data_IF_390771209496
#
_entry.id   IF_390771209496
#
_cell.length_a   1.000
_cell.length_b   1.000
_cell.length_c   1.000
_cell.angle_alpha   90.00
_cell.angle_beta   90.00
_cell.angle_gamma   90.00
#
_symmetry.space_group_name_H-M   'P 1'
#
loop_
_entity.id
_entity.type
_entity.pdbx_description
1 polymer ?
#
# COMPACT_ATOMS: atom_id res chain seq x y z
N UNK A 1 12.16 27.70 13.31
CA UNK A 1 12.99 26.92 12.48
C UNK A 1 13.37 25.93 14.04
N UNK A 2 12.93 24.92 14.15
CA UNK A 2 13.36 23.74 14.90
C UNK A 2 12.86 22.36 14.33
N UNK A 3 14.06 21.40 14.46
CA UNK A 3 14.16 20.24 14.69
C UNK A 3 15.75 19.50 13.94
N UNK A 4 16.80 19.30 14.54
CA UNK A 4 17.82 18.37 14.45
C UNK A 4 18.58 18.23 12.99
N UNK A 5 19.50 17.80 13.12
CA UNK A 5 20.66 17.32 12.08
C UNK A 5 21.67 18.22 11.41
N UNK A 6 22.59 18.77 12.03
CA UNK A 6 23.18 19.57 10.93
C UNK A 6 23.87 19.04 9.75
N UNK A 7 23.34 18.98 9.00
CA UNK A 7 23.95 18.76 7.21
C UNK A 7 25.06 18.98 7.10
N UNK A 8 26.27 17.99 7.09
CA UNK A 8 27.58 19.05 6.49
C UNK A 8 27.95 19.82 5.65
N UNK A 9 28.72 20.99 5.91
CA UNK A 9 28.36 22.07 4.88
C UNK A 9 28.18 21.88 3.27
N UNK A 10 29.05 20.26 3.09
CA UNK A 10 29.07 20.17 1.50
C UNK A 10 27.57 19.71 0.94
N UNK A 11 27.18 18.64 1.99
CA UNK A 11 25.98 18.28 1.67
C UNK A 11 24.94 19.55 1.64
N UNK A 12 24.68 20.15 2.37
CA UNK A 12 24.02 21.46 2.64
C UNK A 12 23.97 22.23 1.19
N UNK A 13 25.04 22.80 0.82
CA UNK A 13 25.15 23.27 -0.61
C UNK A 13 24.81 22.56 -1.61
N UNK A 14 24.53 21.48 -1.78
CA UNK A 14 23.95 20.52 -3.00
C UNK A 14 22.62 20.49 -2.60
N UNK A 15 22.38 20.06 -1.21
CA UNK A 15 20.45 20.72 -1.18
C UNK A 15 20.17 21.92 -1.85
N UNK A 16 20.77 22.85 -1.26
CA UNK A 16 20.40 23.87 -2.19
C UNK A 16 20.49 24.00 -3.51
N UNK A 17 21.20 23.70 -4.11
CA UNK A 17 21.68 23.94 -5.60
C UNK A 17 20.62 22.99 -6.44
N UNK A 18 20.30 21.44 -6.05
CA UNK A 18 19.26 20.80 -6.27
C UNK A 18 18.25 21.09 -6.21
N UNK A 19 17.83 21.86 -5.07
CA UNK A 19 16.33 22.81 -4.58
C UNK A 19 16.26 23.90 -5.89
N UNK A 20 17.37 24.50 -6.09
CA UNK A 20 17.48 25.52 -6.94
C UNK A 20 16.93 25.04 -8.92
N UNK A 21 17.58 23.87 -8.52
CA UNK A 21 17.40 23.77 -10.09
C UNK A 21 15.93 22.71 -10.60
N UNK A 22 15.59 21.89 -9.28
CA UNK A 22 14.43 21.74 -9.08
C UNK A 22 13.21 22.26 -9.40
N UNK A 23 13.64 23.73 -8.79
CA UNK A 23 12.21 24.42 -8.92
C UNK A 23 12.09 25.11 -10.20
N UNK A 24 13.39 25.66 -10.95
CA UNK A 24 13.68 26.25 -12.37
C UNK A 24 13.11 25.00 -13.49
N UNK A 25 13.38 23.66 -13.05
CA UNK A 25 12.96 22.73 -13.55
C UNK A 25 11.05 22.56 -13.67
N UNK A 26 10.33 23.49 -12.91
CA UNK A 26 8.73 23.53 -13.28
C UNK A 26 8.47 22.07 -11.52
N UNK A 27 9.45 21.76 -11.02
CA UNK A 27 8.41 21.09 -9.47
C UNK A 27 8.32 21.72 -8.38
N UNK A 28 7.68 21.41 -8.00
CA UNK A 28 6.81 21.80 -6.70
C UNK A 28 6.40 21.18 -6.23
N UNK A 29 7.12 21.23 -4.81
CA UNK A 29 6.62 20.40 -3.72
C UNK A 29 7.31 20.94 -2.24
N UNK A 30 6.45 20.64 -1.07
CA UNK A 30 6.61 20.54 0.16
C UNK A 30 7.91 20.69 0.84
N UNK A 31 8.45 21.53 1.42
CA UNK A 31 9.62 21.94 2.15
C UNK A 31 10.67 20.35 2.25
N UNK A 32 11.61 20.36 2.05
CA UNK A 32 12.53 18.95 2.30
C UNK A 32 13.06 19.24 3.35
N UNK A 33 12.93 17.93 4.36
CA UNK A 33 14.35 18.05 5.55
C UNK A 33 15.00 16.54 5.09
N UNK A 34 16.47 16.62 4.95
CA UNK A 34 17.13 15.63 4.75
C UNK A 34 18.21 15.19 5.92
N UNK A 35 17.61 13.93 6.81
CA UNK A 35 18.52 13.60 7.83
C UNK A 35 19.65 12.52 7.09
N UNK A 36 20.97 12.62 7.53
CA UNK A 36 22.08 11.67 7.04
C UNK A 36 22.02 11.05 8.80
N UNK A 37 21.85 9.49 8.01
CA UNK A 37 21.92 8.20 9.02
C UNK A 37 23.07 7.59 8.84
N UNK A 38 23.63 6.71 9.70
CA UNK A 38 24.50 5.16 9.27
C UNK A 38 23.44 4.26 8.76
N UNK A 39 23.99 3.66 7.91
CA UNK A 39 23.32 2.51 7.08
C UNK A 39 22.63 1.63 8.13
N UNK A 40 22.91 1.30 9.03
CA UNK A 40 22.50 0.27 10.13
C UNK A 40 20.75 1.71 10.54
N UNK A 41 20.75 2.68 10.59
CA UNK A 41 20.27 3.20 11.42
C UNK A 41 18.63 3.37 10.17
N UNK A 42 18.91 3.29 8.57
CA UNK A 42 18.40 3.72 7.57
C UNK A 42 17.62 2.31 7.79
N UNK A 43 18.36 0.80 7.47
CA UNK A 43 17.66 -0.30 7.86
C UNK A 43 16.75 0.06 9.16
N UNK A 44 16.80 0.37 10.19
CA UNK A 44 15.68 0.19 11.02
C UNK A 44 14.97 1.19 11.27
N UNK A 45 14.89 2.35 10.64
CA UNK A 45 13.76 3.19 9.86
C UNK A 45 13.22 2.64 8.88
N UNK A 46 13.63 2.02 7.68
CA UNK A 46 12.76 1.03 6.67
C UNK A 46 12.40 0.00 7.42
N UNK A 47 12.67 -0.42 8.45
CA UNK A 47 12.24 -2.02 9.14
C UNK A 47 10.91 -1.52 9.63
N UNK A 48 10.90 -0.07 10.07
CA UNK A 48 9.41 0.12 10.65
C UNK A 48 8.40 1.33 9.32
N UNK A 49 8.98 1.15 7.88
CA UNK A 49 8.39 1.57 7.07
C UNK A 49 8.53 3.31 6.97
N UNK A 50 9.91 3.45 6.93
CA UNK A 50 9.97 5.40 6.63
C UNK A 50 9.87 5.40 8.17
N UNK A 51 9.23 5.39 9.12
CA UNK A 51 9.06 6.15 10.70
C UNK A 51 10.00 6.19 11.55
N UNK A 52 10.54 6.94 12.54
CA UNK A 52 11.39 6.69 13.26
C UNK A 52 10.81 6.80 14.49
N UNK A 53 9.40 6.23 14.60
CA UNK A 53 8.61 5.57 15.81
C UNK A 53 7.76 5.05 15.43
N UNK A 54 7.54 3.39 15.63
CA UNK A 54 6.54 2.94 15.56
C UNK A 54 6.13 2.15 17.04
N UNK A 55 4.80 1.25 17.07
CA UNK A 55 4.64 0.53 18.22
C UNK A 55 5.64 -0.44 18.01
N UNK A 56 5.49 -1.31 19.18
CA UNK A 56 6.46 -2.59 19.61
C UNK A 56 6.23 -3.74 18.51
N UNK A 57 6.41 -4.22 17.78
CA UNK A 57 6.28 -5.92 17.19
C UNK A 57 7.57 -6.29 16.64
N UNK A 58 7.80 -7.41 17.09
CA UNK A 58 8.60 -8.31 16.60
C UNK A 58 9.04 -8.79 14.60
N UNK A 59 7.45 -8.09 14.41
CA UNK A 59 7.55 -7.90 12.78
C UNK A 59 8.91 -6.90 12.45
N UNK A 60 8.69 -6.20 12.75
CA UNK A 60 9.78 -5.29 12.46
C UNK A 60 11.66 -5.80 12.62
N UNK A 61 11.56 -6.39 13.54
CA UNK A 61 12.98 -6.90 14.17
C UNK A 61 13.21 -7.98 13.03
N UNK A 62 12.15 -8.81 12.55
CA UNK A 62 12.95 -9.51 11.20
C UNK A 62 12.85 -8.81 10.25
N UNK A 63 12.17 -7.86 10.05
CA UNK A 63 12.52 -7.17 8.83
C UNK A 63 13.96 -6.17 8.74
N UNK A 64 14.78 -5.78 9.69
CA UNK A 64 15.75 -5.28 10.41
C UNK A 64 16.51 -6.21 9.63
N UNK A 65 16.60 -7.58 10.72
CA UNK A 65 17.02 -8.50 10.31
C UNK A 65 17.58 -9.04 9.26
N UNK A 66 16.79 -8.68 8.32
CA UNK A 66 16.05 -9.31 6.40
C UNK A 66 17.21 -7.97 6.00
N UNK A 67 16.98 -7.04 6.11
CA UNK A 67 17.71 -5.74 5.38
C UNK A 67 19.44 -5.92 5.77
N UNK A 68 19.50 -5.70 7.02
CA UNK A 68 20.85 -5.80 7.41
C UNK A 68 21.65 -6.87 6.43
N UNK A 69 20.78 -8.13 6.93
CA UNK A 69 21.74 -9.23 6.26
C UNK A 69 21.61 -9.24 4.78
N UNK A 70 20.70 -8.58 3.77
CA UNK A 70 20.74 -7.98 2.45
C UNK A 70 21.97 -7.49 2.39
N UNK A 71 22.17 -5.99 3.34
CA UNK A 71 23.42 -5.23 3.37
C UNK A 71 24.34 -5.84 3.14
N UNK A 72 24.80 -6.71 4.21
CA UNK A 72 26.03 -7.52 4.64
C UNK A 72 26.50 -8.55 3.48
N UNK A 73 25.27 -8.97 2.52
CA UNK A 73 25.44 -9.87 1.41
C UNK A 73 25.95 -9.30 0.10
N UNK A 74 25.74 -7.95 -0.03
CA UNK A 74 25.64 -6.83 -0.77
C UNK A 74 24.33 -7.88 -1.96
N UNK A 75 23.36 -7.82 -1.86
CA UNK A 75 22.19 -8.22 -2.13
C UNK A 75 21.20 -7.01 -2.44
N UNK A 76 21.38 -6.01 -1.64
CA UNK A 76 20.08 -5.00 -1.68
C UNK A 76 20.69 -3.79 -0.89
N UNK A 77 20.94 -2.30 -1.16
CA UNK A 77 21.15 -1.68 -0.69
C UNK A 77 19.93 -0.11 -0.92
N UNK A 78 19.38 0.79 0.37
CA UNK A 78 18.59 1.13 0.49
C UNK A 78 19.76 2.36 0.15
N UNK A 79 18.84 3.32 -0.94
CA UNK A 79 19.92 4.82 -1.29
C UNK A 79 19.48 5.65 -0.54
N UNK A 80 17.74 5.86 -0.24
CA UNK A 80 17.28 7.01 0.05
C UNK A 80 15.87 5.89 0.31
N UNK A 81 15.32 6.90 1.48
CA UNK A 81 13.94 6.72 2.13
C UNK A 81 13.21 7.71 2.24
N UNK A 82 12.17 7.98 1.96
CA UNK A 82 11.38 9.34 1.42
C UNK A 82 10.19 9.26 2.46
N UNK A 83 9.30 10.21 3.54
CA UNK A 83 7.86 10.06 3.84
C UNK A 83 7.38 11.20 3.48
N UNK A 84 5.95 10.81 2.32
CA UNK A 84 5.02 11.92 2.39
C UNK A 84 4.85 12.31 3.75
N UNK A 85 5.08 13.43 3.97
CA UNK A 85 4.55 14.20 5.05
C UNK A 85 4.62 16.08 4.49
N UNK A 86 4.46 16.93 5.51
CA UNK A 86 4.54 18.32 5.48
C UNK A 86 5.39 18.87 7.23
N UNK A 87 6.93 18.99 6.40
CA UNK A 87 7.38 18.84 5.91
C UNK A 87 7.63 17.33 5.10
N UNK A 88 8.46 17.35 3.52
CA UNK A 88 8.38 15.91 3.40
C UNK A 88 10.27 15.63 4.25
N UNK A 89 10.04 14.21 4.56
CA UNK A 89 11.31 13.48 5.27
C UNK A 89 12.25 12.83 4.64
N UNK A 90 13.31 12.73 4.39
CA UNK A 90 14.14 12.18 3.47
C UNK A 90 15.91 11.92 4.23
N UNK A 91 16.01 10.62 4.73
CA UNK A 91 17.35 10.15 5.06
C UNK A 91 18.27 9.60 3.90
N UNK A 92 19.38 10.22 4.53
CA UNK A 92 19.97 10.09 2.99
C UNK A 92 21.30 9.15 4.11
N UNK A 93 21.85 7.83 3.81
CA UNK A 93 23.18 7.24 3.75
C UNK A 93 24.65 7.66 3.71
N UNK A 94 24.90 7.77 5.04
CA UNK A 94 26.35 8.70 5.42
C UNK A 94 27.26 8.11 4.79
N UNK A 95 27.36 6.81 4.44
CA UNK A 95 28.29 6.00 3.24
C UNK A 95 28.30 6.21 2.15
N UNK A 96 27.09 6.70 1.67
CA UNK A 96 27.21 7.18 -0.18
C UNK A 96 28.28 8.35 -0.27
N UNK A 97 29.02 7.75 -1.53
CA UNK A 97 30.04 9.24 -2.49
C UNK A 97 29.12 10.04 -2.17
N UNK A 98 29.52 11.52 -2.98
CA UNK A 98 29.14 12.58 -3.01
C UNK A 98 28.27 12.51 -4.31
N UNK A 99 28.79 12.02 -5.28
CA UNK A 99 27.92 11.78 -6.46
C UNK A 99 26.73 10.81 -5.83
N UNK A 100 26.76 10.29 -5.44
CA UNK A 100 25.55 9.10 -4.64
C UNK A 100 24.16 10.13 -4.20
N UNK A 101 25.21 10.86 -2.63
CA UNK A 101 24.32 12.04 -2.16
C UNK A 101 23.53 13.03 -3.26
N UNK A 102 24.33 13.60 -4.27
CA UNK A 102 23.48 14.59 -5.54
C UNK A 102 22.80 13.68 -6.34
N UNK A 103 22.68 12.18 -6.43
CA UNK A 103 21.55 11.42 -7.01
C UNK A 103 20.77 11.36 -6.32
N UNK A 104 20.59 11.03 -5.14
CA UNK A 104 19.53 10.98 -4.39
C UNK A 104 18.98 12.22 -3.84
N UNK A 105 19.54 12.88 -3.76
CA UNK A 105 18.97 14.40 -3.45
C UNK A 105 17.75 14.77 -4.71
N UNK A 106 18.65 14.67 -6.10
CA UNK A 106 17.38 15.06 -6.71
C UNK A 106 16.29 14.18 -7.16
N UNK A 107 16.49 12.63 -7.13
CA UNK A 107 15.34 11.56 -6.43
C UNK A 107 14.68 11.94 -6.12
N UNK A 108 14.80 12.73 -4.28
CA UNK A 108 14.04 12.80 -3.53
C UNK A 108 13.15 13.69 -3.98
N UNK A 109 13.83 15.06 -4.75
CA UNK A 109 12.82 16.27 -4.88
C UNK A 109 11.97 15.50 -6.37
N UNK A 110 11.84 14.87 -6.86
CA UNK A 110 11.57 14.21 -7.94
C UNK A 110 10.12 13.38 -7.32
N UNK A 111 10.32 12.51 -5.92
CA UNK A 111 9.51 11.86 -5.35
C UNK A 111 8.37 13.05 -4.71
N UNK A 112 9.22 14.00 -4.41
CA UNK A 112 8.41 15.53 -3.13
C UNK A 112 7.45 16.06 -4.29
N UNK A 113 7.22 15.97 -5.41
CA UNK A 113 6.85 16.62 -6.23
C UNK A 113 5.41 15.52 -6.78
N UNK A 114 6.26 14.59 -6.87
CA UNK A 114 4.88 13.36 -7.26
C UNK A 114 3.91 13.32 -6.16
N UNK A 115 4.31 13.39 -4.70
CA UNK A 115 3.69 12.92 -3.56
C UNK A 115 2.40 14.36 -3.77
N UNK A 116 3.46 15.24 -3.73
CA UNK A 116 2.27 16.80 -3.39
C UNK A 116 0.81 16.80 -4.30
N UNK A 117 1.06 16.36 -6.05
CA UNK A 117 0.49 16.52 -6.88
C UNK A 117 -0.61 15.11 -7.43
N UNK A 118 0.16 14.21 -6.76
CA UNK A 118 -0.62 13.08 -7.90
C UNK A 118 -2.12 12.53 -6.75
N UNK A 119 -3.18 12.64 -7.67
CA UNK A 119 -4.25 12.20 -7.27
C UNK A 119 -4.81 11.59 -6.13
N UNK A 120 -3.61 10.42 -6.28
CA UNK A 120 -3.98 9.29 -5.09
C UNK A 120 -3.07 9.99 -3.81
N UNK A 121 -2.56 10.32 -3.53
CA UNK A 121 -2.09 10.78 -2.41
C UNK A 121 -2.94 12.61 -1.61
N UNK A 122 -3.58 12.79 -2.57
CA UNK A 122 -4.73 13.82 -2.17
C UNK A 122 -5.50 12.96 -0.27
N UNK A 123 -5.70 11.80 -0.26
CA UNK A 123 -6.74 11.41 0.89
C UNK A 123 -5.25 11.40 1.91
N UNK A 124 -4.00 10.82 1.64
CA UNK A 124 -3.27 10.91 2.47
C UNK A 124 -2.57 11.92 3.77
N UNK A 125 -2.52 11.57 4.80
CA UNK A 125 -2.51 12.39 6.07
C UNK A 125 -1.02 12.94 6.11
N UNK A 126 -0.63 14.33 5.88
CA UNK A 126 0.15 15.01 5.58
C UNK A 126 1.10 15.15 7.21
N UNK A 127 0.68 14.19 8.11
CA UNK A 127 1.23 14.38 9.54
C UNK A 127 1.24 13.17 10.07
N UNK A 128 1.19 12.47 9.19
CA UNK A 128 1.92 10.92 9.44
C UNK A 128 2.81 10.46 10.40
N UNK A 129 3.91 11.22 10.79
CA UNK A 129 5.03 10.71 12.00
C UNK A 129 4.04 11.17 13.04
N UNK A 130 3.68 12.36 13.16
CA UNK A 130 2.54 12.51 14.81
C UNK A 130 2.22 11.41 14.67
N UNK A 131 0.67 11.33 13.70
CA UNK A 131 0.40 10.43 13.87
C UNK A 131 0.50 8.78 14.14
N UNK A 132 1.41 8.15 13.80
CA UNK A 132 2.49 7.17 13.74
C UNK A 132 3.12 6.86 15.16
N UNK A 133 3.83 8.46 15.84
CA UNK A 133 4.08 8.50 16.94
C UNK A 133 2.73 7.99 18.12
N UNK A 134 1.34 9.23 17.69
CA UNK A 134 0.67 8.44 18.52
C UNK A 134 -0.10 7.28 18.69
N UNK A 135 -0.08 6.44 17.65
CA UNK A 135 -0.38 5.09 17.48
C UNK A 135 0.60 4.55 17.75
N UNK A 136 2.08 4.65 18.34
CA UNK A 136 2.48 3.90 19.50
C UNK A 136 2.48 4.04 20.46
N UNK A 137 2.14 5.34 21.05
CA UNK A 137 1.28 5.76 22.47
C UNK A 137 0.41 4.76 22.78
N UNK A 138 -0.51 5.08 22.27
CA UNK A 138 -1.54 4.14 22.63
C UNK A 138 -1.45 2.96 22.66
N UNK A 139 -1.20 1.60 21.72
CA UNK A 139 -0.66 0.58 21.87
C UNK A 139 -0.06 0.77 22.75
N UNK A 140 1.06 0.83 23.66
CA UNK A 140 2.15 0.91 24.41
C UNK A 140 1.13 0.98 25.80
N UNK A 141 -0.13 2.19 25.64
CA UNK A 141 -0.88 1.54 26.89
C UNK A 141 -1.70 0.90 26.96
N UNK A 142 -2.02 -0.22 25.70
CA UNK A 142 -2.97 -0.70 25.91
C UNK A 142 -2.06 -2.46 26.33
N UNK A 143 -0.82 -2.10 26.06
CA UNK A 143 0.19 -3.31 26.46
C UNK A 143 0.71 -2.82 28.07
N UNK A 144 0.77 -1.95 28.83
CA UNK A 144 0.69 -1.58 29.78
C UNK A 144 -0.48 -2.28 30.40
N UNK A 145 -1.87 -1.97 30.08
CA UNK A 145 -2.87 -2.90 30.57
C UNK A 145 -3.18 -3.52 30.34
N UNK A 146 -2.97 -5.08 29.40
CA UNK A 146 -3.22 -5.72 29.03
C UNK A 146 -2.72 -6.80 29.01
N UNK A 147 -1.13 -6.31 29.45
CA UNK A 147 0.19 -7.64 29.16
C UNK A 147 0.52 -7.46 27.60
N UNK A 148 1.89 -7.54 27.50
CA UNK A 148 2.17 -7.52 25.86
C UNK A 148 1.87 -9.05 24.95
N UNK A 149 1.70 -9.47 25.67
CA UNK A 149 1.69 -10.78 24.97
C UNK A 149 0.53 -10.92 23.96
N UNK A 150 -0.61 -10.19 25.12
CA UNK A 150 -1.91 -10.34 24.61
C UNK A 150 -2.29 -9.42 23.09
N UNK A 151 -1.53 -8.34 23.38
CA UNK A 151 -1.72 -7.05 22.41
C UNK A 151 -0.92 -7.78 21.27
N UNK A 152 0.46 -8.02 21.49
CA UNK A 152 1.54 -8.29 20.04
C UNK A 152 0.20 -9.73 19.61
N UNK A 153 0.19 -10.90 20.20
CA UNK A 153 -1.39 -12.11 19.46
C UNK A 153 -1.46 -11.31 18.81
N UNK A 154 -2.86 -10.50 19.05
CA UNK A 154 -4.07 -9.60 18.30
C UNK A 154 -3.12 -9.08 17.62
N UNK A 155 -1.80 -8.04 17.71
CA UNK A 155 -1.44 -7.18 16.47
C UNK A 155 -1.09 -7.76 15.61
N UNK A 156 -0.35 -8.75 15.88
CA UNK A 156 0.00 -9.95 14.80
C UNK A 156 -0.70 -10.44 13.68
N UNK A 157 -1.98 -10.85 14.31
CA UNK A 157 -3.63 -11.32 13.44
C UNK A 157 -3.78 -9.78 12.29
N UNK A 158 -3.92 -8.98 12.96
CA UNK A 158 -4.20 -7.72 12.15
C UNK A 158 -3.24 -7.02 11.24
N UNK A 159 -1.77 -7.50 11.56
CA UNK A 159 -0.47 -6.77 10.59
C UNK A 159 -0.41 -7.96 9.47
N UNK A 160 -1.15 -9.07 9.94
CA UNK A 160 -0.81 -10.09 8.45
C UNK A 160 -2.47 -9.84 7.39
N UNK A 161 -3.35 -9.29 7.76
CA UNK A 161 -4.37 -8.96 7.45
C UNK A 161 -4.04 -7.25 6.18
N UNK A 162 -3.02 -6.81 7.16
CA UNK A 162 -2.78 -5.10 6.19
C UNK A 162 -3.03 -5.03 4.81
N UNK A 163 -3.19 -6.55 3.71
CA UNK A 163 -3.73 -5.79 2.78
C UNK A 163 -4.61 -5.68 2.41
N UNK A 164 -5.98 -6.22 3.35
CA UNK A 164 -7.30 -6.72 2.67
C UNK A 164 -8.02 -5.52 3.12
N UNK A 165 -7.78 -4.58 2.50
CA UNK A 165 -8.44 -3.01 2.03
C UNK A 165 -8.32 -2.48 1.16
N UNK A 166 -9.47 -1.84 0.59
CA UNK A 166 -9.82 -1.48 -1.18
C UNK A 166 -8.80 -0.29 -0.83
N UNK A 167 -8.18 -0.10 -1.97
CA UNK A 167 -6.99 0.73 -2.20
C UNK A 167 -8.00 1.88 -2.67
N UNK A 168 -8.90 2.21 -2.97
CA UNK A 168 -9.71 3.21 -3.80
C UNK A 168 -10.92 3.37 -3.63
N UNK A 169 -10.91 2.99 -1.72
CA UNK A 169 -11.69 3.90 -1.05
C UNK A 169 -11.52 5.10 -0.49
N UNK A 170 -10.10 5.68 -0.51
CA UNK A 170 -10.12 6.64 0.48
C UNK A 170 -10.03 7.99 -0.63
N UNK A 171 -9.71 7.70 -1.80
CA UNK A 171 -10.32 8.47 -3.17
C UNK A 171 -11.28 8.47 -3.71
N UNK A 172 -12.07 7.68 -3.35
CA UNK A 172 -13.38 7.91 -3.64
C UNK A 172 -14.61 8.49 -2.34
N UNK A 173 -13.86 8.39 -1.07
CA UNK A 173 -14.45 8.86 -0.05
C UNK A 173 -13.89 10.60 0.07
N UNK A 174 -12.55 10.68 -0.63
CA UNK A 174 -12.33 12.37 -0.67
C UNK A 174 -13.10 12.67 -1.72
N UNK A 175 -13.30 12.08 -3.03
CA UNK A 175 -13.83 12.86 -4.64
C UNK A 175 -15.58 13.25 -3.82
N UNK A 176 -15.61 12.02 -2.92
CA UNK A 176 -17.74 11.92 -2.88
C UNK A 176 -17.39 12.04 -1.68
N UNK A 177 -17.09 13.04 -0.51
CA UNK A 177 -17.20 13.09 1.18
C UNK A 177 -18.98 13.17 1.09
N UNK A 178 -19.35 11.83 1.63
CA UNK A 178 -20.82 11.04 1.77
C UNK A 178 -21.24 12.54 2.24
N UNK A 179 -22.45 12.82 1.97
CA UNK A 179 -23.32 13.94 2.15
C UNK A 179 -23.51 13.90 3.62
N UNK A 180 -22.31 14.62 4.86
CA UNK A 180 -22.90 14.68 6.03
C UNK A 180 -24.34 15.25 6.08
N UNK A 181 -25.10 14.09 5.79
CA UNK A 181 -26.47 14.83 6.83
C UNK A 181 -26.45 15.05 8.30
N UNK A 182 -25.97 16.26 8.15
CA UNK A 182 -26.29 16.87 9.77
C UNK A 182 -27.16 16.69 10.00
N UNK A 183 -27.62 15.71 10.88
CA UNK A 183 -28.76 15.77 11.82
C UNK A 183 -28.35 17.30 12.79
N UNK A 184 -28.98 17.70 12.54
CA UNK A 184 -29.23 18.79 12.88
C UNK A 184 -28.88 18.87 14.58
N UNK A 185 -28.18 18.64 15.05
CA UNK A 185 -28.36 18.15 16.35
C UNK A 185 -28.65 19.63 16.95
N UNK A 186 -29.65 20.18 17.98
CA UNK A 186 -30.04 21.66 17.97
C UNK A 186 -28.73 22.05 19.20
N UNK A 187 -28.47 23.05 18.90
CA UNK A 187 -27.37 23.77 19.96
C UNK A 187 -27.72 22.84 21.58
N UNK A 188 -28.79 22.84 21.80
CA UNK A 188 -29.70 22.57 22.93
C UNK A 188 -29.00 20.79 23.10
N UNK A 189 -29.08 19.88 22.26
CA UNK A 189 -28.56 18.46 22.12
C UNK A 189 -27.20 18.79 22.42
N UNK A 190 -26.22 19.92 21.96
CA UNK A 190 -24.89 19.80 21.95
C UNK A 190 -25.04 19.78 23.78
N UNK A 191 -25.58 21.11 24.17
CA UNK A 191 -24.90 21.13 25.31
C UNK A 191 -25.43 20.12 26.36
N UNK A 192 -26.65 19.49 26.21
CA UNK A 192 -27.08 18.34 27.01
C UNK A 192 -25.71 17.27 27.15
N UNK A 193 -25.86 16.86 25.47
CA UNK A 193 -24.49 15.81 25.92
C UNK A 193 -23.19 15.94 26.56
N UNK A 194 -22.97 17.74 26.14
CA UNK A 194 -21.75 17.95 27.44
C UNK A 194 -21.57 18.42 29.00
N UNK A 195 -23.29 18.12 29.14
CA UNK A 195 -23.88 18.20 30.86
C UNK A 195 -23.94 16.94 30.62
N UNK A 196 -23.92 16.15 30.52
CA UNK A 196 -24.39 15.09 30.59
C UNK A 196 -22.56 14.17 31.07
N UNK A 197 -21.79 14.48 29.89
CA UNK A 197 -20.53 13.92 29.80
C UNK A 197 -19.72 14.72 31.13
N UNK A 198 -20.13 15.32 31.93
CA UNK A 198 -19.88 16.51 33.10
C UNK A 198 -19.99 15.74 34.07
N UNK A 199 -21.42 15.18 34.16
CA UNK A 199 -22.09 14.54 35.68
C UNK A 199 -21.49 13.31 35.94
N UNK A 200 -20.60 12.95 36.82
CA UNK A 200 -20.42 11.99 37.51
C UNK A 200 -21.55 11.21 38.34
N UNK A 201 -22.48 11.16 36.96
CA UNK A 201 -23.26 9.83 36.98
C UNK A 201 -22.55 8.78 36.77
N UNK A 202 -22.17 7.60 37.42
CA UNK A 202 -21.87 6.29 36.56
C UNK A 202 -23.26 5.47 36.36
N UNK A 203 -23.67 5.79 34.97
CA UNK A 203 -24.63 4.99 34.31
C UNK A 203 -24.01 4.53 33.91
N UNK A 204 -23.84 2.92 34.03
CA UNK A 204 -23.49 1.91 33.70
C UNK A 204 -23.46 2.10 31.92
N UNK A 205 -22.26 2.35 31.61
CA UNK A 205 -22.27 2.17 29.97
C UNK A 205 -22.71 0.88 29.54
N UNK A 206 -23.81 1.09 29.25
CA UNK A 206 -24.80 -0.24 28.49
C UNK A 206 -23.78 -0.52 26.99
N UNK A 207 -23.13 -2.10 27.55
CA UNK A 207 -22.33 -2.12 26.18
C UNK A 207 -22.61 -1.60 25.12
N UNK A 208 -21.86 -1.07 24.01
CA UNK A 208 -22.40 -1.06 22.69
C UNK A 208 -23.64 -1.63 22.27
N UNK A 209 -24.74 -1.89 22.00
CA UNK A 209 -25.98 -2.39 21.11
C UNK A 209 -25.16 -3.32 20.30
N UNK A 210 -25.18 -4.50 20.41
CA UNK A 210 -23.87 -4.95 19.66
C UNK A 210 -24.75 -4.84 17.96
N UNK A 211 -23.45 -5.24 17.15
CA UNK A 211 -23.93 -4.68 15.65
C UNK A 211 -24.68 -5.52 15.21
N UNK A 212 -26.06 -5.27 14.92
CA UNK A 212 -26.87 -6.20 14.56
C UNK A 212 -26.26 -5.74 12.69
N UNK A 213 -26.27 -6.82 12.38
CA UNK A 213 -25.51 -7.29 11.15
C UNK A 213 -27.06 -6.96 10.38
N UNK A 214 -28.21 -6.28 10.43
CA UNK A 214 -29.16 -5.73 9.64
C UNK A 214 -28.72 -5.23 8.24
N UNK A 215 -29.50 -4.62 7.08
CA UNK A 215 -29.76 -4.28 5.82
C UNK A 215 -28.65 -3.01 6.04
N UNK A 216 -27.75 -2.72 6.23
CA UNK A 216 -26.74 -2.08 6.61
C UNK A 216 -25.38 -2.20 6.40
N UNK A 217 -25.19 -3.80 5.83
CA UNK A 217 -23.56 -4.19 5.46
C UNK A 217 -24.03 -3.75 4.15
N UNK A 218 -22.92 -2.46 3.63
CA UNK A 218 -22.91 -2.41 2.35
C UNK A 218 -21.75 -3.38 1.66
N UNK A 219 -22.55 -4.45 1.13
CA UNK A 219 -21.70 -5.66 0.60
C UNK A 219 -22.35 -5.71 -0.71
N UNK A 220 -21.28 -6.24 -1.65
CA UNK A 220 -20.41 -6.48 -1.69
C UNK A 220 -18.90 -5.51 -1.06
N UNK A 221 -18.16 -5.69 -0.21
CA UNK A 221 -16.61 -4.77 -0.75
C UNK A 221 -15.09 -5.28 -0.75
N UNK A 222 -14.59 -4.45 -0.83
CA UNK A 222 -12.75 -4.60 -1.07
C UNK A 222 -12.71 -4.77 -0.03
N UNK A 223 -13.06 -3.82 1.29
CA UNK A 223 -12.69 -3.52 2.71
C UNK A 223 -12.66 -3.97 3.61
N UNK A 224 -12.25 -5.50 3.76
CA UNK A 224 -12.60 -6.34 4.67
C UNK A 224 -12.07 -5.78 6.33
N UNK A 225 -11.36 -5.33 6.22
CA UNK A 225 -10.44 -4.96 7.28
C UNK A 225 -11.50 -3.70 8.10
N UNK A 226 -12.15 -3.09 7.33
CA UNK A 226 -13.23 -2.19 8.12
C UNK A 226 -14.65 -2.73 7.90
N UNK A 227 -14.62 -3.60 7.22
CA UNK A 227 -16.42 -4.82 7.79
C UNK A 227 -15.61 -5.09 9.15
N UNK A 228 -14.50 -5.94 8.75
CA UNK A 228 -14.47 -6.90 10.54
C UNK A 228 -14.55 -5.63 11.69
N UNK A 229 -14.00 -4.27 11.63
CA UNK A 229 -14.04 -3.23 12.81
C UNK A 229 -14.73 -2.71 13.00
N UNK A 230 -16.28 -3.14 12.56
CA UNK A 230 -17.31 -2.55 12.50
C UNK A 230 -18.84 -3.68 12.89
N UNK A 231 -18.40 -4.39 12.40
CA UNK A 231 -19.32 -6.18 12.72
C UNK A 231 -18.62 -7.36 13.42
N UNK A 232 -17.37 -7.04 13.34
CA UNK A 232 -16.93 -8.42 14.47
C UNK A 232 -16.88 -8.05 15.92
N UNK A 233 -16.95 -9.36 16.60
CA UNK A 233 -17.15 -9.13 17.91
C UNK A 233 -15.64 -8.88 18.46
N UNK A 234 -15.74 -7.56 18.77
CA UNK A 234 -14.09 -7.22 19.28
C UNK A 234 -14.15 -6.07 20.18
N UNK A 235 -13.54 -6.11 21.15
CA UNK A 235 -13.70 -5.26 22.74
C UNK A 235 -13.01 -4.31 21.88
N UNK A 236 -12.87 -2.72 22.85
CA UNK A 236 -12.45 -1.69 22.46
C UNK A 236 -11.04 -1.32 21.90
N UNK A 237 -10.33 -1.75 22.97
CA UNK A 237 -8.60 -2.30 22.35
C UNK A 237 -8.91 -3.16 21.41
N UNK A 238 -9.60 -3.94 20.56
CA UNK A 238 -9.30 -4.67 19.53
C UNK A 238 -9.90 -3.92 18.32
N UNK A 239 -10.88 -3.40 18.55
CA UNK A 239 -10.95 -2.44 17.46
C UNK A 239 -10.45 -1.46 17.24
N UNK A 240 -9.83 -0.67 18.33
CA UNK A 240 -8.81 0.14 18.19
C UNK A 240 -7.62 -0.12 17.38
N UNK A 241 -6.82 -1.21 17.59
CA UNK A 241 -5.79 -1.52 16.80
C UNK A 241 -5.90 -1.85 15.71
N UNK A 242 -7.54 -2.23 15.14
CA UNK A 242 -7.76 -2.68 13.60
C UNK A 242 -7.71 -1.73 12.91
N UNK A 243 -8.60 -0.28 13.67
CA UNK A 243 -8.36 0.97 13.36
C UNK A 243 -7.02 1.62 12.58
N UNK A 244 -5.91 1.24 13.88
CA UNK A 244 -4.98 1.52 13.66
C UNK A 244 -4.52 1.22 12.53
N UNK A 245 -4.26 -0.22 12.29
CA UNK A 245 -3.57 -0.88 11.20
C UNK A 245 -3.98 -0.32 9.88
N UNK A 246 -5.53 -0.60 9.64
CA UNK A 246 -6.28 -0.44 8.57
C UNK A 246 -5.72 1.24 8.09
N UNK A 247 -5.74 2.59 9.04
CA UNK A 247 -5.06 3.79 9.00
C UNK A 247 -3.56 3.93 8.06
N UNK A 248 -2.89 3.20 9.05
CA UNK A 248 -1.48 2.61 8.39
C UNK A 248 -1.89 2.24 7.24
N UNK A 249 -2.37 1.27 6.68
CA UNK A 249 -2.35 0.29 5.55
C UNK A 249 -3.28 1.65 3.95
N UNK A 250 -4.19 2.16 4.85
CA UNK A 250 -4.57 3.29 3.77
C UNK A 250 -3.18 4.33 3.34
N UNK A 251 -2.43 5.02 4.16
CA UNK A 251 -1.49 5.85 4.27
C UNK A 251 -0.14 4.78 3.30
N UNK A 252 0.22 4.18 2.89
CA UNK A 252 0.76 3.42 1.80
C UNK A 252 0.20 2.51 0.79
N UNK A 253 -1.09 2.55 0.73
CA UNK A 253 -1.71 2.28 -0.62
C UNK A 253 -1.27 2.93 -1.94
N UNK A 254 -1.42 3.72 -2.00
CA UNK A 254 -1.42 5.24 -2.89
C UNK A 254 0.34 4.81 -3.57
N UNK A 255 1.40 4.59 -2.40
CA UNK A 255 3.22 4.43 -3.32
C UNK A 255 3.10 2.85 -3.69
N UNK A 256 1.89 1.96 -3.60
CA UNK A 256 1.88 0.70 -4.11
C UNK A 256 0.92 0.89 -4.94
N UNK A 257 0.14 1.57 -5.44
CA UNK A 257 -0.78 1.84 -6.39
C UNK A 257 0.05 2.25 -7.86
N UNK A 258 0.94 3.55 -7.17
CA UNK A 258 1.63 4.26 -8.48
C UNK A 258 3.16 4.10 -8.16
N UNK A 259 3.77 3.31 -7.71
CA UNK A 259 5.19 2.31 -7.52
C UNK A 259 5.77 2.53 -8.78
N UNK A 260 5.28 2.15 -10.14
CA UNK A 260 6.61 2.70 -11.15
C UNK A 260 6.05 4.15 -11.66
N UNK A 261 5.27 4.68 -11.40
CA UNK A 261 4.76 6.01 -11.85
C UNK A 261 5.68 6.99 -10.87
N UNK A 262 5.78 6.81 -9.65
CA UNK A 262 6.82 7.30 -8.67
C UNK A 262 8.20 7.01 -8.96
N UNK A 263 8.69 5.90 -8.95
CA UNK A 263 10.24 5.64 -9.62
C UNK A 263 10.10 6.29 -10.82
N UNK A 264 9.62 5.93 -11.65
CA UNK A 264 9.97 6.69 -13.25
C UNK A 264 9.75 8.42 -12.89
N UNK A 265 9.56 8.78 -12.10
CA UNK A 265 9.13 10.35 -12.23
C UNK A 265 10.47 10.94 -11.32
N UNK A 266 10.67 10.14 -10.73
CA UNK A 266 11.89 10.57 -9.45
C UNK A 266 13.55 10.22 -10.44
N UNK A 267 13.21 8.82 -11.17
CA UNK A 267 14.28 8.37 -12.03
C UNK A 267 14.28 9.90 -13.34
N UNK A 268 12.71 9.94 -14.05
CA UNK A 268 12.86 11.20 -14.94
C UNK A 268 13.46 12.35 -14.79
N UNK A 269 13.38 13.03 -13.57
CA UNK A 269 13.92 14.22 -12.99
C UNK A 269 15.22 14.03 -12.91
N UNK A 270 15.66 13.17 -11.98
CA UNK A 270 16.94 13.14 -11.38
C UNK A 270 18.19 12.98 -12.51
N UNK A 271 17.81 12.40 -13.72
CA UNK A 271 18.70 12.53 -14.83
C UNK A 271 18.84 13.42 -15.46
N UNK A 272 17.92 14.19 -15.69
CA UNK A 272 17.69 15.39 -16.04
C UNK A 272 18.48 16.93 -15.31
N UNK A 273 18.27 17.15 -13.91
CA UNK A 273 18.68 17.58 -13.00
C UNK A 273 20.21 17.35 -12.91
N UNK A 274 20.39 16.66 -13.10
CA UNK A 274 22.08 16.19 -12.72
C UNK A 274 22.92 16.24 -14.00
N UNK A 275 22.29 15.83 -15.48
CA UNK A 275 22.77 15.94 -16.42
C UNK A 275 22.58 17.25 -16.79
N UNK A 276 21.58 18.60 -16.09
CA UNK A 276 21.76 20.05 -17.13
C UNK A 276 22.74 20.11 -16.09
N UNK A 277 23.58 20.67 -15.23
CA UNK A 277 24.60 21.10 -14.75
C UNK A 277 24.75 20.68 -13.02
N UNK A 278 23.91 20.09 -12.43
CA UNK A 278 24.32 19.74 -11.19
C UNK A 278 25.71 18.64 -10.98
N UNK A 279 26.33 18.12 -12.16
CA UNK A 279 27.19 16.92 -12.06
C UNK A 279 27.96 17.67 -12.99
N UNK A 280 29.40 17.45 -12.07
CA UNK A 280 31.02 18.01 -12.58
C UNK A 280 31.35 16.80 -13.69
N UNK A 281 32.13 17.52 -14.67
CA UNK A 281 32.51 16.53 -16.17
C UNK A 281 32.86 15.40 -15.35
N UNK A 282 33.73 15.34 -14.56
CA UNK A 282 34.30 14.07 -14.04
C UNK A 282 33.47 12.83 -13.49
N UNK A 283 32.28 13.34 -13.26
CA UNK A 283 30.85 11.91 -12.20
C UNK A 283 30.48 11.93 -13.06
N UNK A 284 30.42 11.99 -14.76
CA UNK A 284 29.12 11.81 -15.51
C UNK A 284 29.17 9.63 -15.44
N UNK A 285 30.21 9.31 -15.90
CA UNK A 285 30.91 8.02 -15.82
C UNK A 285 30.23 7.13 -14.45
N UNK A 286 30.61 7.95 -13.01
CA UNK A 286 30.59 7.41 -12.22
C UNK A 286 28.82 7.55 -11.95
N UNK A 287 27.66 8.44 -12.61
CA UNK A 287 26.35 8.47 -12.61
C UNK A 287 25.91 7.86 -13.47
N UNK A 288 26.33 7.28 -14.48
CA UNK A 288 26.45 6.64 -15.25
C UNK A 288 25.88 5.01 -15.00
N UNK A 289 26.89 4.76 -14.14
CA UNK A 289 27.29 3.27 -13.85
C UNK A 289 25.94 3.15 -12.21
N UNK A 290 26.20 3.94 -11.71
CA UNK A 290 25.00 4.24 -10.71
C UNK A 290 23.71 3.77 -10.83
N UNK A 291 23.11 4.73 -11.72
CA UNK A 291 21.99 4.64 -12.65
C UNK A 291 21.08 3.43 -13.28
N UNK A 292 22.42 3.00 -13.98
CA UNK A 292 22.25 1.73 -14.81
C UNK A 292 21.82 0.69 -13.90
N UNK A 293 22.58 0.72 -13.08
CA UNK A 293 22.67 -0.46 -11.83
C UNK A 293 20.91 -0.48 -10.92
N UNK A 294 20.66 0.91 -11.36
CA UNK A 294 19.02 1.43 -10.25
C UNK A 294 18.11 0.74 -11.61
N UNK A 295 18.23 0.80 -12.53
CA UNK A 295 17.45 0.68 -13.97
C UNK A 295 17.55 -0.62 -14.76
N UNK A 296 18.42 -1.12 -14.00
CA UNK A 296 18.72 -2.77 -14.72
C UNK A 296 17.89 -3.75 -14.61
N UNK A 297 17.44 -4.16 -15.71
CA UNK A 297 15.94 -5.25 -15.37
C UNK A 297 16.35 -6.90 -15.86
N UNK A 298 16.39 -7.52 -15.00
CA UNK A 298 16.45 -9.43 -15.42
C UNK A 298 15.35 -9.62 -16.21
N UNK A 299 15.57 -10.23 -17.02
CA UNK A 299 14.57 -10.99 -17.73
C UNK A 299 13.49 -11.51 -17.23
N UNK A 300 12.87 -11.29 -17.50
CA UNK A 300 11.32 -12.06 -17.18
C UNK A 300 10.78 -11.25 -15.55
N UNK A 301 11.25 -10.64 -15.03
CA UNK A 301 10.80 -9.55 -14.43
C UNK A 301 11.67 -7.90 -14.38
N UNK A 302 10.17 -7.23 -14.02
CA UNK A 302 9.78 -5.90 -14.33
C UNK A 302 10.20 -5.30 -13.13
N UNK A 303 11.20 -4.17 -13.83
CA UNK A 303 11.65 -2.90 -12.79
C UNK A 303 11.00 -1.60 -12.78
N UNK A 304 10.68 -1.37 -11.77
CA UNK A 304 9.59 -0.24 -11.85
C UNK A 304 10.52 1.50 -11.92
N UNK A 305 11.54 1.03 -11.82
CA UNK A 305 12.60 2.40 -12.32
C UNK A 305 12.88 2.23 -13.57
N UNK A 306 12.92 1.27 -14.42
CA UNK A 306 13.28 0.91 -15.69
C UNK A 306 11.81 1.52 -16.63
N UNK A 307 10.68 1.14 -16.06
CA UNK A 307 9.75 0.75 -16.56
C UNK A 307 9.03 2.28 -16.71
N UNK A 308 9.10 2.68 -15.63
CA UNK A 308 8.93 4.11 -15.36
C UNK A 308 9.34 5.10 -16.09
N UNK A 309 10.71 5.18 -16.16
CA UNK A 309 11.58 6.13 -16.44
C UNK A 309 11.46 5.79 -18.35
N UNK A 310 11.66 4.62 -18.35
CA UNK A 310 11.25 4.57 -20.21
C UNK A 310 9.62 5.22 -20.66
N UNK A 311 8.67 5.23 -19.97
CA UNK A 311 7.14 5.58 -20.23
C UNK A 311 7.05 6.98 -19.83
N UNK A 312 7.79 7.94 -19.25
CA UNK A 312 7.75 9.28 -19.20
C UNK A 312 8.30 10.05 -20.38
N UNK A 313 9.66 8.86 -21.22
CA UNK A 313 10.59 9.28 -21.76
C UNK A 313 9.73 9.39 -23.44
N UNK A 314 8.64 8.10 -23.49
CA UNK A 314 8.05 7.98 -24.56
C UNK A 314 7.17 8.60 -24.45
N UNK A 315 6.47 9.57 -23.48
CA UNK A 315 5.22 9.83 -23.31
C UNK A 315 5.89 11.84 -23.56
N UNK A 316 7.40 11.83 -23.18
CA UNK A 316 7.61 13.04 -23.95
C UNK A 316 7.68 13.06 -25.28
N UNK A 317 8.72 12.22 -25.73
CA UNK A 317 8.43 12.01 -27.64
C UNK A 317 7.41 11.93 -28.07
N UNK A 318 6.00 11.38 -27.55
CA UNK A 318 5.25 11.63 -28.51
C UNK A 318 4.04 12.85 -28.24
N UNK A 319 5.09 13.84 -26.67
CA UNK A 319 4.37 15.40 -27.12
C UNK A 319 2.94 15.34 -26.01
N UNK A 320 2.88 13.95 -25.10
CA UNK A 320 1.45 14.09 -24.41
C UNK A 320 2.24 15.02 -23.01
N UNK A 321 1.49 15.51 -22.13
CA UNK A 321 1.98 16.28 -20.99
C UNK A 321 1.87 15.60 -20.09
N UNK A 322 3.19 15.50 -19.88
CA UNK A 322 4.28 15.03 -18.34
C UNK A 322 3.79 15.28 -16.98
N UNK A 323 2.76 16.19 -16.99
CA UNK A 323 2.73 17.02 -15.46
C UNK A 323 1.19 16.59 -15.12
N UNK A 324 0.74 16.82 -16.24
CA UNK A 324 -0.93 16.18 -16.26
C UNK A 324 -0.76 14.29 -15.99
N UNK A 325 -0.06 14.01 -16.70
CA UNK A 325 -0.26 12.42 -16.37
C UNK A 325 0.19 12.20 -14.88
N UNK A 326 1.33 12.56 -14.66
CA UNK A 326 2.02 12.76 -13.54
C UNK A 326 0.61 12.82 -12.31
N UNK A 327 -0.73 13.77 -12.32
CA UNK A 327 -1.63 14.25 -11.98
C UNK A 327 -2.69 13.16 -11.52
N UNK A 328 -2.72 12.99 -12.71
CA UNK A 328 -4.36 11.90 -13.07
C UNK A 328 -4.27 10.36 -12.39
N UNK A 329 -3.04 9.74 -13.66
CA UNK A 329 -2.43 8.39 -13.25
C UNK A 329 -2.15 7.73 -12.27
N UNK A 330 -2.43 6.77 -12.68
CA UNK A 330 -2.11 4.91 -11.46
C UNK A 330 -0.98 4.35 -12.39
N UNK A 331 -0.53 3.23 -11.43
CA UNK A 331 0.34 2.45 -12.44
C UNK A 331 -0.28 2.22 -13.65
N UNK A 332 -1.40 1.55 -13.70
CA UNK A 332 -2.34 0.72 -14.34
C UNK A 332 -3.03 1.26 -15.37
N UNK A 333 -3.29 2.91 -14.88
CA UNK A 333 -4.35 3.34 -15.96
C UNK A 333 -3.09 3.97 -16.99
N UNK A 334 -1.90 4.79 -16.60
CA UNK A 334 -0.88 5.27 -17.19
C UNK A 334 -0.07 4.55 -18.28
N UNK A 335 0.37 3.08 -18.04
CA UNK A 335 0.87 1.73 -18.52
C UNK A 335 -0.02 1.43 -19.70
N UNK A 336 -1.88 1.44 -19.39
CA UNK A 336 -2.76 1.45 -20.07
C UNK A 336 -2.84 2.52 -21.42
N UNK A 337 -2.07 3.71 -21.15
CA UNK A 337 -2.76 4.62 -21.69
C UNK A 337 -1.56 5.10 -23.17
N UNK A 338 -0.20 4.38 -22.03
CA UNK A 338 1.08 4.59 -23.40
C UNK A 338 1.64 3.18 -23.54
N UNK A 339 1.39 2.20 -23.46
CA UNK A 339 1.81 1.27 -23.84
C UNK A 339 1.12 0.86 -25.27
N UNK A 340 1.90 1.45 -26.44
CA UNK A 340 1.20 0.90 -27.63
C UNK A 340 2.26 -0.39 -28.23
N UNK A 341 2.35 -0.74 -29.46
CA UNK A 341 3.10 -1.81 -30.14
C UNK A 341 4.43 -0.97 -30.10
N UNK A 342 5.06 0.29 -30.30
CA UNK A 342 5.99 1.00 -30.60
C UNK A 342 6.96 0.69 -29.05
N UNK A 343 6.28 0.76 -28.19
CA UNK A 343 6.83 1.09 -26.77
C UNK A 343 6.77 -0.43 -26.40
N UNK A 344 5.81 -1.65 -26.31
CA UNK A 344 6.20 -3.13 -26.07
C UNK A 344 7.25 -3.64 -27.20
N UNK A 345 7.38 -3.33 -28.12
CA UNK A 345 8.61 -4.15 -28.73
C UNK A 345 9.98 -3.61 -28.50
N UNK A 346 10.02 -2.23 -27.92
CA UNK A 346 11.00 -1.68 -28.03
C UNK A 346 11.76 -1.99 -25.99
N UNK A 347 10.70 -1.71 -25.37
CA UNK A 347 11.22 -1.80 -23.84
C UNK A 347 10.49 -3.09 -23.26
N UNK A 348 9.18 -3.67 -23.52
CA UNK A 348 8.59 -4.74 -22.71
C UNK A 348 9.39 -6.28 -23.38
N UNK A 349 9.38 -6.33 -24.65
CA UNK A 349 9.87 -7.12 -25.51
C UNK A 349 11.16 -7.77 -24.97
N UNK A 350 12.28 -7.09 -24.74
CA UNK A 350 13.49 -7.34 -24.54
C UNK A 350 13.51 -7.57 -22.87
N UNK A 351 12.45 -7.53 -22.00
CA UNK A 351 12.41 -7.84 -20.87
C UNK A 351 11.82 -9.05 -20.52
N UNK A 352 10.35 -9.15 -21.45
CA UNK A 352 9.70 -10.06 -20.82
C UNK A 352 9.48 -11.26 -21.79
N UNK A 353 10.22 -11.49 -23.20
CA UNK A 353 9.98 -12.09 -23.90
C UNK A 353 11.10 -13.37 -23.50
N UNK A 354 10.88 -14.92 -23.56
CA UNK A 354 11.41 -16.09 -22.80
C UNK A 354 12.86 -16.03 -23.72
N UNK A 355 14.11 -15.78 -23.16
CA UNK A 355 15.17 -15.82 -23.99
C UNK A 355 15.54 -17.64 -23.89
N UNK A 356 15.02 -17.96 -25.32
CA UNK A 356 15.59 -18.81 -26.05
C UNK A 356 15.03 -20.45 -25.54
N UNK A 357 13.97 -20.73 -25.76
CA UNK A 357 13.46 -22.26 -26.00
C UNK A 357 12.88 -22.14 -27.18
N UNK A 358 12.91 -22.69 -28.41
CA UNK A 358 12.35 -23.10 -30.05
C UNK A 358 11.03 -23.22 -29.63
N UNK A 359 10.21 -22.59 -30.45
CA UNK A 359 8.56 -23.23 -30.95
C UNK A 359 7.72 -22.37 -30.52
N UNK A 360 7.91 -21.34 -29.23
CA UNK A 360 6.74 -20.92 -29.09
C UNK A 360 6.38 -19.71 -30.11
N UNK A 361 4.94 -19.25 -30.23
CA UNK A 361 5.36 -17.76 -31.50
C UNK A 361 5.16 -16.65 -29.85
N UNK A 362 5.99 -16.00 -30.64
CA UNK A 362 6.40 -14.79 -29.79
C UNK A 362 5.22 -14.16 -29.67
N UNK A 363 5.15 -13.46 -28.09
CA UNK A 363 3.61 -13.01 -27.96
C UNK A 363 3.64 -11.78 -28.53
N UNK A 364 2.54 -11.40 -28.64
CA UNK A 364 1.69 -10.18 -29.35
C UNK A 364 2.14 -9.28 -28.48
N UNK A 365 2.46 -7.68 -29.52
CA UNK A 365 2.75 -6.77 -28.13
C UNK A 365 1.11 -6.29 -27.22
N UNK A 366 -0.16 -7.05 -27.77
CA UNK A 366 -1.26 -6.70 -26.62
C UNK A 366 -0.87 -8.26 -25.66
N UNK A 367 0.11 -8.72 -25.54
CA UNK A 367 -0.14 -9.86 -24.74
C UNK A 367 0.49 -10.10 -23.62
N UNK A 368 1.92 -8.63 -24.07
CA UNK A 368 2.78 -8.52 -23.33
C UNK A 368 2.22 -7.13 -22.55
N UNK A 369 1.53 -6.51 -22.88
CA UNK A 369 0.96 -5.20 -22.63
C UNK A 369 -0.02 -5.85 -21.86
N UNK A 370 -1.33 -7.09 -21.35
CA UNK A 370 -1.62 -7.71 -21.24
C UNK A 370 -1.06 -8.41 -19.81
N UNK A 371 -0.45 -8.86 -19.69
CA UNK A 371 0.91 -9.52 -19.05
C UNK A 371 1.25 -8.34 -17.71
N UNK A 372 1.48 -7.21 -18.13
CA UNK A 372 1.87 -6.21 -17.39
C UNK A 372 1.12 -5.86 -16.89
N UNK A 373 -0.19 -5.18 -17.12
CA UNK A 373 -1.43 -5.07 -16.23
C UNK A 373 -1.62 -5.59 -15.40
N UNK A 374 -1.52 -7.38 -15.72
CA UNK A 374 -2.07 -8.06 -14.51
C UNK A 374 -0.86 -7.64 -13.23
N UNK A 375 0.42 -7.80 -13.84
CA UNK A 375 1.40 -7.68 -12.87
C UNK A 375 1.29 -6.62 -11.99
N UNK A 376 0.41 -5.44 -12.15
CA UNK A 376 0.67 -4.35 -11.59
C UNK A 376 -0.75 -3.93 -11.17
N UNK A 377 -2.05 -4.56 -11.26
CA UNK A 377 -3.20 -4.42 -11.09
C UNK A 377 -3.63 -4.85 -9.64
N UNK A 378 -3.90 -3.80 -8.89
CA UNK A 378 -4.43 -3.97 -7.59
C UNK A 378 -3.15 -3.95 -6.77
N UNK A 379 -2.41 -3.30 -6.86
CA UNK A 379 -0.51 -2.87 -6.54
C UNK A 379 0.14 -4.21 -6.59
N UNK A 380 -0.50 -5.04 -7.89
CA UNK A 380 0.37 -6.78 -7.35
C UNK A 380 -0.02 -7.58 -6.09
N UNK A 381 -0.85 -7.21 -5.41
CA UNK A 381 -2.10 -8.03 -4.46
C UNK A 381 -2.98 -8.56 -5.23
N UNK A 382 -3.45 -9.51 -4.51
CA UNK A 382 -4.80 -10.32 -4.87
C UNK A 382 -5.87 -9.70 -4.51
N UNK A 383 -6.83 -9.71 -5.40
CA UNK A 383 -7.67 -9.04 -5.43
C UNK A 383 -9.18 -10.02 -4.69
N UNK A 384 -9.49 -9.75 -3.13
CA UNK A 384 -10.05 -10.11 -2.36
C UNK A 384 -11.75 -9.62 -2.24
N UNK A 385 -12.65 -10.28 -2.84
CA UNK A 385 -14.01 -9.34 -2.46
C UNK A 385 -14.66 -10.02 -0.92
N UNK A 386 -14.83 -9.47 -0.01
CA UNK A 386 -16.16 -9.75 0.88
C UNK A 386 -17.57 -9.74 0.33
N UNK A 387 -18.07 -11.04 -0.02
CA UNK A 387 -19.49 -10.86 -0.88
C UNK A 387 -20.39 -10.66 0.05
N UNK A 388 -20.45 -11.87 1.01
CA UNK A 388 -22.13 -12.04 1.68
C UNK A 388 -21.86 -12.55 3.43
N UNK A 389 -22.16 -12.42 4.11
CA UNK A 389 -22.39 -13.54 5.46
C UNK A 389 -24.18 -13.89 5.30
N UNK A 390 -23.75 -15.06 5.85
CA UNK A 390 -24.41 -15.38 5.79
C UNK A 390 -25.62 -15.57 7.64
N UNK A 391 -26.30 -14.54 7.40
CA UNK A 391 -26.96 -14.41 8.08
C UNK A 391 -28.34 -14.89 8.86
N UNK A 392 -28.71 -16.26 7.98
CA UNK A 392 -29.56 -17.15 7.86
C UNK A 392 -29.07 -18.51 9.21
N UNK A 393 -27.78 -18.82 8.64
CA UNK A 393 -26.77 -19.98 9.55
C UNK A 393 -26.34 -19.57 10.46
N UNK A 394 -24.63 -19.92 9.87
CA UNK A 394 -23.81 -20.03 10.90
C UNK A 394 -23.29 -18.46 11.46
N UNK A 395 -23.61 -17.32 10.67
CA UNK A 395 -22.68 -16.25 10.65
C UNK A 395 -21.74 -16.06 8.88
N UNK A 396 -21.69 -17.38 8.50
CA UNK A 396 -20.43 -17.74 7.87
C UNK A 396 -20.18 -16.67 6.62
N UNK A 397 -18.63 -16.12 6.71
CA UNK A 397 -18.10 -14.89 5.81
C UNK A 397 -17.70 -15.63 4.01
N UNK A 398 -18.48 -15.22 3.39
CA UNK A 398 -18.17 -15.29 1.90
C UNK A 398 -17.03 -14.64 1.09
N UNK A 399 -16.36 -15.27 0.89
CA UNK A 399 -14.93 -13.99 0.49
C UNK A 399 -14.80 -14.93 -1.23
N UNK A 400 -14.80 -13.99 -2.02
CA UNK A 400 -13.99 -14.06 -3.50
C UNK A 400 -12.95 -13.55 -4.22
N UNK A 401 -12.00 -14.38 -4.77
CA UNK A 401 -11.04 -14.15 -5.25
C UNK A 401 -11.55 -13.80 -6.72
N UNK A 402 -10.97 -12.84 -7.14
CA UNK A 402 -10.98 -12.39 -8.65
C UNK A 402 -9.73 -12.51 -9.29
N UNK A 403 -10.12 -14.11 -9.67
CA UNK A 403 -8.25 -14.63 -10.25
C UNK A 403 -8.04 -13.83 -11.67
N UNK A 404 -6.86 -13.29 -11.66
CA UNK A 404 -6.82 -12.38 -12.62
C UNK A 404 -5.29 -12.73 -13.58
N UNK A 405 -6.03 -14.36 -13.41
CA UNK A 405 -4.62 -15.46 -14.23
C UNK A 405 -3.59 -15.95 -12.65
N UNK A 406 -3.61 -15.60 -11.92
CA UNK A 406 -2.55 -15.70 -10.56
C UNK A 406 -2.95 -16.88 -9.82
N UNK A 407 -2.65 -17.94 -9.50
CA UNK A 407 -3.31 -18.98 -8.58
C UNK A 407 -2.55 -18.28 -7.00
N UNK A 408 -3.93 -18.67 -6.06
CA UNK A 408 -3.11 -17.89 -4.77
C UNK A 408 -2.05 -18.87 -3.95
N UNK A 409 -1.95 -18.79 -3.79
CA UNK A 409 -0.28 -19.74 -2.39
C UNK A 409 -1.61 -20.46 -1.70
N UNK A 410 -2.13 -21.60 -1.63
CA UNK A 410 -2.85 -21.86 -0.79
C UNK A 410 -2.87 -21.94 0.63
N UNK A 411 -1.22 -22.59 1.12
CA UNK A 411 -1.01 -22.53 2.49
C UNK A 411 -1.28 -20.85 3.49
N UNK A 412 -0.71 -19.86 2.24
CA UNK A 412 -0.86 -18.36 2.90
C UNK A 412 -2.22 -18.41 2.61
N UNK A 413 -3.30 -18.34 1.39
CA UNK A 413 -4.81 -17.94 1.47
C UNK A 413 -5.18 -19.07 2.77
N UNK A 414 -5.31 -19.92 2.99
CA UNK A 414 -6.03 -20.81 4.41
C UNK A 414 -5.12 -19.82 5.58
N UNK A 415 -4.01 -19.64 5.97
CA UNK A 415 -3.18 -19.44 7.24
C UNK A 415 -4.00 -17.51 7.38
N UNK A 416 -4.31 -17.10 6.01
CA UNK A 416 -4.71 -15.80 6.28
C UNK A 416 -6.15 -15.62 6.35
N UNK A 417 -7.05 -16.58 5.94
CA UNK A 417 -8.16 -17.07 6.37
C UNK A 417 -8.55 -17.39 7.93
N UNK A 418 -7.82 -17.84 8.05
CA UNK A 418 -7.66 -18.47 10.03
C UNK A 418 -6.99 -17.14 10.45
N UNK A 419 -6.78 -16.46 10.24
CA UNK A 419 -6.74 -14.72 10.93
C UNK A 419 -7.85 -14.14 11.13
N UNK A 420 -8.22 -13.94 9.59
CA UNK A 420 -10.12 -13.50 9.83
C UNK A 420 -11.03 -14.43 10.42
N UNK A 421 -11.23 -15.65 10.90
CA UNK A 421 -11.58 -16.50 11.40
C UNK A 421 -11.94 -16.26 13.15
N UNK A 422 -10.37 -15.79 13.27
CA UNK A 422 -10.13 -15.62 14.87
C UNK A 422 -10.64 -14.26 15.06
N UNK A 423 -10.75 -13.32 14.03
CA UNK A 423 -11.45 -11.98 14.59
C UNK A 423 -13.24 -11.97 14.62
N UNK A 424 -13.65 -12.72 13.30
CA UNK A 424 -14.81 -13.06 13.08
C UNK A 424 -15.27 -13.47 14.06
N UNK A 425 -14.91 -14.84 14.71
CA UNK A 425 -15.48 -16.00 15.62
C UNK A 425 -16.04 -16.81 14.60
N UNK A 426 -16.34 -16.90 13.40
CA UNK A 426 -17.53 -17.60 12.85
C UNK A 426 -16.74 -18.13 11.64
N UNK A 427 -17.23 -19.16 10.63
CA UNK A 427 -16.55 -19.86 9.44
C UNK A 427 -16.31 -19.13 8.91
N UNK A 428 -15.02 -19.22 7.68
CA UNK A 428 -14.70 -18.02 6.62
C UNK A 428 -14.86 -19.20 5.44
N UNK A 429 -15.45 -18.84 4.13
CA UNK A 429 -15.17 -19.73 2.99
C UNK A 429 -14.37 -18.19 1.79
N UNK A 430 -13.75 -19.17 1.02
CA UNK A 430 -12.95 -18.22 -0.09
C UNK A 430 -12.89 -18.93 -1.58
N UNK A 431 -14.21 -18.18 -2.33
CA UNK A 431 -14.08 -19.13 -3.83
C UNK A 431 -12.79 -18.27 -4.71
N UNK A 432 -12.10 -19.30 -4.84
CA UNK A 432 -10.91 -18.95 -5.96
C UNK A 432 -11.04 -19.84 -7.19
N UNK A 433 -10.12 -19.99 -8.42
CA UNK A 433 -9.65 -20.88 -9.06
C UNK A 433 -8.22 -21.40 -8.93
N UNK A 434 -8.04 -22.42 -8.84
CA UNK A 434 -6.59 -23.14 -8.47
C UNK A 434 -6.28 -24.25 -9.61
N UNK A 435 -5.14 -24.01 -10.28
CA UNK A 435 -5.23 -25.12 -11.44
C UNK A 435 -6.47 -25.50 -12.62
N UNK A 436 -6.73 -24.24 -12.92
CA UNK A 436 -7.80 -24.31 -13.80
C UNK A 436 -8.89 -24.26 -13.28
N UNK A 437 -9.32 -24.63 -11.85
CA UNK A 437 -10.59 -25.24 -10.99
C UNK A 437 -11.56 -24.52 -10.00
N UNK A 438 -12.20 -24.14 -10.30
CA UNK A 438 -12.94 -23.28 -9.21
C UNK A 438 -12.87 -24.15 -8.16
N UNK A 439 -12.64 -24.04 -6.50
CA UNK A 439 -12.15 -24.37 -5.39
C UNK A 439 -12.81 -23.04 -4.29
N UNK A 440 -13.23 -23.94 -3.36
CA UNK A 440 -13.73 -23.41 -1.90
C UNK A 440 -12.69 -23.68 -1.26
N UNK A 441 -11.46 -22.48 -0.42
CA UNK A 441 -11.03 -22.85 0.96
C UNK A 441 -11.80 -22.25 1.62
N UNK A 442 -12.02 -23.55 2.67
CA UNK A 442 -12.79 -23.70 4.06
C UNK A 442 -12.29 -23.54 5.26
N UNK A 443 -12.56 -22.15 6.19
CA UNK A 443 -12.10 -22.14 7.11
C UNK A 443 -12.89 -22.67 8.62
N UNK A 444 -12.86 -23.18 9.23
CA UNK A 444 -14.04 -23.59 10.13
C UNK A 444 -13.37 -24.47 11.74
N UNK A 445 -13.41 -23.91 12.60
CA UNK A 445 -12.78 -24.01 14.62
C UNK A 445 -11.23 -24.12 14.24
N UNK A 446 -10.79 -23.49 13.45
CA UNK A 446 -9.16 -23.44 13.06
C UNK A 446 -8.46 -23.89 12.61
N UNK A 447 -8.99 -25.13 11.24
CA UNK A 447 -8.89 -25.98 10.70
C UNK A 447 -9.39 -25.32 9.01
N UNK A 448 -8.28 -25.13 8.00
CA UNK A 448 -8.70 -25.10 6.85
C UNK A 448 -8.52 -26.46 6.07
N UNK A 449 -9.78 -26.51 4.85
CA UNK A 449 -9.82 -27.63 4.16
C UNK A 449 -9.82 -26.73 2.99
N UNK A 450 -9.71 -27.09 1.75
CA UNK A 450 -10.01 -26.94 0.33
C UNK A 450 -11.10 -28.17 -0.48
N UNK A 451 -12.01 -27.93 -0.96
CA UNK A 451 -12.98 -28.46 -1.12
C UNK A 451 -13.31 -27.99 -2.91
N UNK A 452 -12.73 -28.95 -4.27
CA UNK A 452 -13.16 -28.66 -5.24
C UNK A 452 -14.88 -28.03 -5.57
N UNK A 453 -15.58 -27.13 -6.52
CA UNK A 453 -16.54 -26.62 -6.64
C UNK A 453 -17.22 -28.16 -7.91
N UNK A 454 -17.71 -29.00 -7.66
CA UNK A 454 -18.50 -29.62 -8.94
C UNK A 454 -19.56 -29.32 -9.36
N UNK A 455 -19.47 -29.09 -10.61
CA UNK A 455 -20.37 -27.99 -11.30
C UNK A 455 -21.91 -28.13 -11.58
N UNK A 456 -22.08 -28.26 -9.75
CA UNK A 456 -23.65 -28.65 -9.52
C UNK A 456 -24.63 -27.41 -8.79
N UNK A 457 -23.70 -26.40 -8.34
CA UNK A 457 -24.18 -25.72 -7.68
C UNK A 457 -24.54 -23.91 -7.97
N UNK A 458 -24.19 -24.03 -9.20
CA UNK A 458 -24.94 -22.76 -10.09
C UNK A 458 -26.28 -23.04 -10.53
N UNK A 459 -27.28 -23.21 -9.34
CA UNK A 459 -28.72 -22.68 -9.19
C UNK A 459 -29.28 -22.97 -8.22
N UNK A 460 -28.80 -22.00 -6.88
CA UNK A 460 -29.36 -21.83 -5.88
C UNK A 460 -29.98 -20.23 -5.60
N UNK A 461 -31.20 -20.50 -6.53
CA UNK A 461 -31.81 -18.51 -6.63
C UNK A 461 -33.01 -19.16 -6.93
N UNK A 462 -34.10 -18.76 -6.38
CA UNK A 462 -35.22 -18.81 -6.45
C UNK A 462 -36.38 -19.95 -6.52
N UNK A 463 -37.01 -20.58 -5.91
CA UNK A 463 -38.39 -21.27 -5.39
C UNK A 463 -38.77 -21.98 -4.23
N UNK A 464 -38.89 -21.04 -3.06
CA UNK A 464 -39.37 -21.64 -2.59
C UNK A 464 -41.12 -21.64 -2.36
N UNK A 465 -41.40 -22.95 -2.96
CA UNK A 465 -43.05 -22.59 -3.24
C UNK A 465 -43.32 -24.19 -3.33
N UNK A 466 -43.67 -25.11 -2.67
CA UNK A 466 -44.40 -26.30 -3.02
C UNK A 466 -44.09 -27.52 -1.61
N UNK A 467 -44.54 -27.35 -0.46
CA UNK A 467 -44.71 -28.31 0.41
C UNK A 467 -45.59 -28.39 1.33
N UNK A 468 -46.67 -28.06 1.39
CA UNK A 468 -48.12 -28.08 1.80
C UNK A 468 -49.09 -28.30 1.14
N UNK A 469 -48.93 -30.13 1.07
CA UNK A 469 -50.48 -31.02 0.83
C UNK A 469 -50.14 -32.59 1.12
N UNK A 470 -49.77 -33.36 1.88
CA UNK A 470 -50.25 -34.58 1.85
C UNK A 470 -50.10 -34.95 3.37
N UNK A 471 -51.39 -34.98 4.44
CA UNK A 471 -51.79 -35.77 5.35
C UNK A 471 -52.39 -34.62 6.15
#
# INVERSE_FOLDING_TARGET
MRLKSELPPELKYQAVVTEAAAREAGLDFFDVVFEVLDASDVNGVAAYGGFPVRYPSWRFGMEYERLEKGREWGLSKIYELVINNDPTYAYLVRSNSLLEQKLVMAHVYGHADFFRHNVWFAPTNRKMLDTMGEHAVRIRRYIDLLGQETVEEFLDIVLSLDTLVDPYLPLREHSHPAETRSVHTSASERARRALDALSLSTVPEEPPPEPSLGSRADLPTYDVLGFLSEFAPLDGWQRDILEIVRAEAYYFAPQRMTKIMNEGWASFWHSRLLTGGILDDSEILDFADCHSGATSCPPGQLNPYKIGLELYRYAEATGEDLFQLRRVHNDVSLTHKLVDESFAERVLRPILAPAGQGQEEEPDWRELKAATLRNISWGGLPQIELQAVDLEGEGELTLVHHHDGRDLKVGAAQATLLQIERIWKRPVRLRTTLDERDSWILVRDGAGSVVDIQGSDEAGGASDENLRNTA
#
